data_IF_446002393080
#
_entry.id   IF_446002393080
#
_cell.length_a   1.000
_cell.length_b   1.000
_cell.length_c   1.000
_cell.angle_alpha   90.00
_cell.angle_beta   90.00
_cell.angle_gamma   90.00
#
_symmetry.space_group_name_H-M   'P 1'
#
loop_
_entity.id
_entity.type
_entity.pdbx_description
1 polymer ?
#
# COMPACT_ATOMS: atom_id res chain seq x y z
N UNK A 1 -28.73 -6.46 5.34
CA UNK A 1 -28.65 -6.31 6.64
C UNK A 1 -27.53 -5.20 6.31
N UNK A 2 -27.33 -4.29 6.71
CA UNK A 2 -26.76 -3.13 6.58
C UNK A 2 -25.29 -3.54 6.67
N UNK A 3 -24.19 -3.90 5.41
CA UNK A 3 -23.03 -4.30 5.89
C UNK A 3 -21.91 -3.45 6.39
N UNK A 4 -22.04 -1.77 6.84
CA UNK A 4 -21.52 -0.56 7.20
C UNK A 4 -21.80 -0.09 8.34
N UNK A 5 -21.29 -0.76 9.40
CA UNK A 5 -21.76 0.25 10.37
C UNK A 5 -20.83 0.93 11.14
N UNK A 6 -21.08 2.09 11.59
CA UNK A 6 -21.03 3.26 12.55
C UNK A 6 -20.75 2.86 14.16
N UNK A 7 -19.66 3.33 14.82
CA UNK A 7 -19.30 3.66 16.26
C UNK A 7 -19.72 5.00 16.34
N UNK A 8 -19.74 5.24 17.97
CA UNK A 8 -19.66 7.35 18.38
C UNK A 8 -18.92 7.92 17.27
N UNK A 9 -19.61 8.21 16.23
CA UNK A 9 -18.65 9.17 15.27
C UNK A 9 -18.75 10.64 15.65
N UNK A 10 -17.73 11.30 16.22
CA UNK A 10 -17.51 12.61 16.49
C UNK A 10 -17.98 13.18 15.19
N UNK A 11 -17.96 14.56 15.41
CA UNK A 11 -18.39 15.53 14.10
C UNK A 11 -16.60 15.98 13.74
N UNK A 12 -16.03 15.87 12.23
CA UNK A 12 -14.70 16.04 11.90
C UNK A 12 -15.09 17.00 10.88
N UNK A 13 -14.08 17.62 10.70
CA UNK A 13 -13.68 18.86 10.27
C UNK A 13 -13.04 18.24 8.61
N UNK A 14 -13.98 17.84 7.59
CA UNK A 14 -13.67 17.57 6.40
C UNK A 14 -12.70 16.47 6.33
N UNK A 15 -12.32 15.28 6.85
CA UNK A 15 -11.13 14.63 6.81
C UNK A 15 -10.23 14.40 5.87
N UNK A 16 -8.73 13.98 5.84
CA UNK A 16 -8.19 13.33 5.10
C UNK A 16 -8.69 11.57 4.98
N UNK A 17 -9.15 11.06 4.25
CA UNK A 17 -8.98 9.83 4.62
C UNK A 17 -7.99 8.79 3.91
N UNK A 18 -6.68 7.89 4.41
CA UNK A 18 -5.89 7.18 4.09
C UNK A 18 -6.39 5.68 4.17
N UNK A 19 -6.47 5.11 3.25
CA UNK A 19 -6.27 3.44 2.57
C UNK A 19 -5.65 2.87 2.95
N UNK A 20 -5.26 2.01 3.23
CA UNK A 20 -4.48 0.35 3.23
C UNK A 20 -5.42 -0.68 2.88
N UNK A 21 -5.04 -1.71 2.20
CA UNK A 21 -5.60 -3.11 1.72
C UNK A 21 -4.86 -4.15 1.18
N UNK A 22 -4.60 -4.59 2.44
CA UNK A 22 -3.56 -6.34 2.50
C UNK A 22 -4.02 -7.10 1.27
N UNK A 23 -3.46 -8.03 0.65
CA UNK A 23 -4.09 -8.57 -0.72
C UNK A 23 -3.16 -8.45 -1.94
N UNK A 24 -3.44 -8.06 -2.71
CA UNK A 24 -2.70 -7.47 -4.45
C UNK A 24 -2.19 -6.25 -4.24
N UNK A 25 -2.74 -5.24 -3.62
CA UNK A 25 -1.79 -4.10 -3.38
C UNK A 25 -1.02 -3.61 -2.16
N UNK A 26 -0.44 -4.61 -1.57
CA UNK A 26 0.22 -5.06 -0.40
C UNK A 26 1.33 -5.66 -0.63
N UNK A 27 2.27 -5.69 -1.61
CA UNK A 27 3.74 -6.30 -0.87
C UNK A 27 4.61 -5.94 -0.01
N UNK A 28 4.99 -7.25 0.30
CA UNK A 28 5.65 -7.11 1.60
C UNK A 28 5.09 -6.82 2.61
N UNK A 29 3.77 -6.83 2.81
CA UNK A 29 2.97 -6.51 3.89
C UNK A 29 3.21 -5.06 4.31
N UNK A 30 3.57 -4.17 3.04
CA UNK A 30 3.83 -2.50 3.59
C UNK A 30 3.04 -1.97 3.89
N UNK A 31 1.91 -1.76 2.96
CA UNK A 31 1.18 -0.78 3.24
C UNK A 31 -0.18 -1.47 4.60
N UNK A 32 -0.29 -2.35 4.70
CA UNK A 32 -1.21 -2.95 6.00
C UNK A 32 -0.41 -2.44 7.13
N UNK A 33 1.17 -3.05 7.50
CA UNK A 33 2.04 -2.71 8.41
C UNK A 33 1.51 -1.16 8.83
N UNK A 34 2.23 -0.29 7.69
CA UNK A 34 2.35 1.61 7.53
C UNK A 34 0.97 1.63 8.66
N UNK A 35 -0.62 1.29 7.36
CA UNK A 35 -1.88 1.70 7.90
C UNK A 35 -2.19 1.36 10.16
N UNK A 36 -1.27 -0.09 10.08
CA UNK A 36 -2.01 -0.26 11.96
C UNK A 36 -1.22 0.56 12.51
N UNK A 37 0.68 0.92 12.09
CA UNK A 37 1.17 2.10 12.42
C UNK A 37 0.88 3.18 12.48
N UNK A 38 0.37 3.59 11.58
CA UNK A 38 -0.58 4.75 11.68
C UNK A 38 -1.43 4.90 12.62
N UNK A 39 -2.46 4.09 12.74
CA UNK A 39 -3.87 3.54 13.83
C UNK A 39 -2.79 3.90 15.10
N UNK A 40 -1.92 3.44 15.51
CA UNK A 40 -1.37 3.32 17.09
C UNK A 40 -0.55 4.60 17.41
N UNK A 41 0.21 5.40 16.07
CA UNK A 41 0.98 6.07 16.50
C UNK A 41 0.28 7.70 16.33
N UNK A 42 -1.07 7.71 15.91
CA UNK A 42 -1.72 9.06 15.84
C UNK A 42 -3.10 8.72 16.96
N UNK A 43 -2.85 7.78 17.34
CA UNK A 43 -3.79 7.23 18.63
C UNK A 43 -5.49 7.55 18.17
N UNK A 44 -5.30 6.86 17.06
CA UNK A 44 -6.94 6.76 16.30
C UNK A 44 -7.96 5.82 16.84
N UNK A 45 -9.22 6.25 17.05
CA UNK A 45 -10.17 5.12 17.74
C UNK A 45 -11.29 4.74 16.67
N UNK A 46 -11.89 3.69 16.45
CA UNK A 46 -12.35 2.81 15.76
C UNK A 46 -13.76 3.74 15.55
N UNK A 47 -14.19 3.98 14.24
CA UNK A 47 -15.33 4.61 14.33
C UNK A 47 -15.87 4.00 13.26
N UNK A 48 -15.89 3.40 12.40
CA UNK A 48 -16.60 2.09 11.68
C UNK A 48 -16.06 1.15 11.42
N UNK A 49 -16.92 0.63 10.58
CA UNK A 49 -16.49 -1.17 9.72
C UNK A 49 -17.06 -1.43 9.13
N UNK A 50 -16.70 -2.78 8.42
CA UNK A 50 -17.79 -3.18 7.13
C UNK A 50 -17.85 -4.90 7.53
N UNK A 51 -18.91 -5.34 7.74
CA UNK A 51 -19.06 -6.51 8.04
C UNK A 51 -18.64 -7.66 7.14
N UNK A 52 -17.43 -8.63 7.35
CA UNK A 52 -16.78 -9.55 6.29
C UNK A 52 -17.75 -10.49 5.66
N UNK A 53 -18.57 -10.80 6.40
CA UNK A 53 -19.40 -11.82 5.89
C UNK A 53 -20.08 -12.40 4.59
N UNK A 54 -20.15 -11.41 3.97
CA UNK A 54 -20.41 -11.55 2.40
C UNK A 54 -19.25 -11.11 1.82
N UNK A 55 -18.33 -10.73 1.69
CA UNK A 55 -17.23 -10.35 1.05
C UNK A 55 -16.08 -11.10 1.12
N UNK A 56 -15.78 -12.03 2.31
CA UNK A 56 -14.47 -13.20 2.45
C UNK A 56 -14.86 -14.42 2.07
N UNK A 57 -14.46 -14.95 1.70
CA UNK A 57 -14.09 -16.17 1.53
C UNK A 57 -13.52 -17.47 2.59
N UNK A 58 -14.27 -17.37 3.73
CA UNK A 58 -12.88 -17.83 5.04
C UNK A 58 -12.66 -18.75 5.22
N UNK A 59 -12.52 -19.55 3.95
CA UNK A 59 -11.34 -20.67 3.26
C UNK A 59 -9.95 -19.79 3.01
N UNK A 60 -10.30 -19.31 2.08
CA UNK A 60 -8.82 -17.94 1.43
C UNK A 60 -8.26 -17.44 2.57
N UNK A 61 -9.61 -16.59 3.37
CA UNK A 61 -9.25 -15.41 4.36
C UNK A 61 -9.66 -16.14 5.75
N UNK A 62 -9.14 -16.82 6.52
CA UNK A 62 -9.41 -18.08 7.66
C UNK A 62 -9.24 -16.21 9.09
N UNK A 63 -10.33 -16.84 9.64
CA UNK A 63 -10.41 -16.42 10.76
C UNK A 63 -8.66 -16.78 11.55
N UNK A 64 -8.38 -15.77 12.85
CA UNK A 64 -7.56 -16.34 13.50
C UNK A 64 -8.58 -16.51 15.23
N UNK A 65 -7.57 -17.44 15.66
CA UNK A 65 -7.70 -17.52 16.69
C UNK A 65 -7.12 -17.45 17.70
N UNK A 66 -7.00 -16.25 18.68
CA UNK A 66 -6.01 -16.02 19.63
C UNK A 66 -6.37 -15.84 21.12
N UNK A 67 -5.37 -15.94 21.97
CA UNK A 67 -5.69 -15.52 23.38
C UNK A 67 -5.26 -13.79 23.63
N UNK A 68 -7.09 -13.53 24.57
CA UNK A 68 -6.70 -12.43 24.65
C UNK A 68 -5.89 -12.40 26.25
N UNK A 69 -5.62 -10.85 26.45
CA UNK A 69 -4.98 -11.06 28.02
C UNK A 69 -5.42 -11.59 29.04
N UNK A 70 -6.62 -11.53 29.27
CA UNK A 70 -7.31 -12.59 30.51
C UNK A 70 -6.98 -13.97 30.34
N UNK A 71 -6.66 -14.52 29.07
CA UNK A 71 -6.53 -15.61 28.77
C UNK A 71 -7.42 -16.43 28.08
N UNK A 72 -8.64 -15.88 27.52
CA UNK A 72 -9.95 -16.37 27.00
C UNK A 72 -9.27 -16.53 25.56
N UNK A 73 -9.59 -17.18 24.79
CA UNK A 73 -10.10 -17.94 23.50
C UNK A 73 -10.65 -16.86 22.54
N UNK A 74 -10.12 -16.02 21.82
CA UNK A 74 -11.28 -15.21 20.46
C UNK A 74 -11.03 -15.31 19.24
N UNK A 75 -12.09 -15.43 18.33
CA UNK A 75 -11.84 -15.69 17.03
C UNK A 75 -11.96 -14.25 16.25
N UNK A 76 -10.77 -13.66 15.61
CA UNK A 76 -10.28 -12.39 15.24
C UNK A 76 -11.05 -12.62 13.41
N UNK A 77 -11.83 -11.99 13.34
CA UNK A 77 -12.50 -12.12 11.58
C UNK A 77 -11.42 -10.93 10.56
N UNK A 78 -11.33 -11.20 9.32
CA UNK A 78 -10.97 -10.68 8.50
C UNK A 78 -11.59 -9.26 8.35
N UNK A 79 -11.39 -8.09 8.50
CA UNK A 79 -12.06 -6.94 9.25
C UNK A 79 -11.39 -5.52 7.89
N UNK A 80 -12.62 -4.90 7.90
CA UNK A 80 -12.00 -3.77 6.91
C UNK A 80 -12.42 -2.49 8.07
N UNK A 81 -11.44 -1.81 8.94
CA UNK A 81 -12.09 -0.91 9.43
C UNK A 81 -11.49 0.62 9.58
N UNK A 82 -12.12 1.87 9.87
CA UNK A 82 -12.34 2.98 10.03
C UNK A 82 -11.50 3.52 11.38
N UNK A 83 -10.46 4.02 11.41
CA UNK A 83 -10.34 4.98 12.60
C UNK A 83 -10.08 6.40 12.65
N UNK A 84 -10.41 7.12 13.39
CA UNK A 84 -10.67 8.51 13.52
C UNK A 84 -9.73 9.02 14.62
N UNK A 85 -8.60 10.34 13.82
CA UNK A 85 -7.50 10.77 14.73
C UNK A 85 -7.79 12.43 14.36
N UNK A 86 -8.13 13.22 15.89
CA UNK A 86 -8.47 14.34 15.77
C UNK A 86 -7.06 15.42 15.91
N UNK A 87 -6.55 15.93 15.26
CA UNK A 87 -5.47 16.74 15.34
C UNK A 87 -5.58 17.98 15.71
N UNK A 88 -5.80 18.75 16.79
CA UNK A 88 -6.16 20.14 16.99
C UNK A 88 -5.09 21.27 16.29
N UNK A 89 -4.11 20.66 16.00
CA UNK A 89 -2.68 21.23 15.20
C UNK A 89 -3.47 21.40 13.73
N UNK A 90 -3.96 20.54 13.05
CA UNK A 90 -4.64 20.62 11.79
C UNK A 90 -5.87 21.00 11.69
N UNK A 91 -5.57 21.31 9.94
CA UNK A 91 -7.01 21.84 9.77
C UNK A 91 -7.88 20.89 9.17
N UNK A 92 -7.17 19.60 9.21
CA UNK A 92 -8.21 18.54 8.26
C UNK A 92 -7.94 17.50 9.57
N UNK A 93 -9.21 17.00 10.21
CA UNK A 93 -8.92 15.22 10.85
C UNK A 93 -8.40 14.62 9.92
N UNK A 94 -8.09 13.30 10.56
CA UNK A 94 -7.85 12.24 9.79
C UNK A 94 -8.23 10.99 9.98
N UNK A 95 -8.65 10.12 8.92
CA UNK A 95 -9.16 8.86 8.98
C UNK A 95 -8.03 8.07 8.62
N UNK A 96 -8.44 6.80 8.76
CA UNK A 96 -7.11 5.34 8.59
C UNK A 96 -7.97 4.18 8.12
N UNK A 97 -8.25 4.21 7.07
CA UNK A 97 -8.94 2.75 6.30
C UNK A 97 -7.30 1.69 6.82
N UNK A 98 -7.83 0.53 7.43
CA UNK A 98 -7.04 -0.50 7.18
C UNK A 98 -7.97 -2.00 7.26
N UNK A 99 -7.35 -2.79 5.95
CA UNK A 99 -8.66 -3.86 5.57
C UNK A 99 -8.08 -4.38 4.91
N UNK A 100 -8.84 -5.34 4.35
CA UNK A 100 -8.32 -5.97 3.35
C UNK A 100 -9.28 -6.29 1.74
N UNK A 101 -8.04 -6.39 0.85
CA UNK A 101 -9.40 -6.63 -0.39
C UNK A 101 -10.25 -7.81 -0.39
N UNK A 102 -11.63 -7.61 -0.65
CA UNK A 102 -12.86 -8.66 -0.87
C UNK A 102 -12.67 -9.18 -1.77
N UNK A 103 -12.52 -10.52 -1.24
CA UNK A 103 -12.56 -11.52 -2.19
C UNK A 103 -14.05 -11.62 -3.16
N UNK A 104 -15.30 -11.08 -2.76
CA UNK A 104 -16.41 -11.01 -3.19
C UNK A 104 -17.32 -9.66 -3.76
N UNK A 105 -18.41 -9.72 -4.63
CA UNK A 105 -19.34 -8.33 -4.41
C UNK A 105 -18.44 -6.83 -4.09
N UNK A 106 -17.56 -6.88 -4.89
CA UNK A 106 -16.92 -5.72 -5.15
C UNK A 106 -17.06 -4.28 -5.28
N UNK A 107 -18.42 -4.94 -6.14
CA UNK A 107 -19.35 -3.01 -6.77
C UNK A 107 -20.11 -3.01 -5.63
N UNK A 108 -20.79 -3.75 -4.84
CA UNK A 108 -21.43 -3.66 -3.12
C UNK A 108 -20.25 -3.06 -2.10
N UNK A 109 -19.11 -3.83 -2.20
CA UNK A 109 -18.13 -3.32 -1.01
C UNK A 109 -17.56 -1.84 -1.38
N UNK A 110 -17.35 -1.59 -2.54
CA UNK A 110 -16.84 -0.03 -2.93
C UNK A 110 -18.04 0.97 -2.65
N UNK A 111 -19.25 0.11 -3.46
CA UNK A 111 -20.69 1.01 -2.61
C UNK A 111 -20.36 1.49 -1.39
N UNK A 112 -20.03 0.69 -0.37
CA UNK A 112 -19.99 1.02 0.99
C UNK A 112 -19.06 1.91 1.13
N UNK A 113 -17.88 1.75 0.43
CA UNK A 113 -16.56 2.81 1.01
C UNK A 113 -17.02 4.47 0.28
N UNK A 114 -17.53 3.82 -0.37
CA UNK A 114 -18.17 5.24 -1.17
C UNK A 114 -19.42 6.10 -0.16
N UNK A 115 -20.19 5.69 0.21
CA UNK A 115 -21.03 5.96 1.49
C UNK A 115 -20.37 6.58 2.68
N UNK A 116 -19.52 5.80 2.72
CA UNK A 116 -18.53 6.28 4.43
C UNK A 116 -17.51 7.64 3.86
N UNK A 117 -17.50 7.68 2.96
CA UNK A 117 -16.53 8.70 2.32
C UNK A 117 -17.68 10.10 2.61
N UNK A 118 -18.97 9.59 1.62
CA UNK A 118 -19.63 10.82 1.89
C UNK A 118 -20.37 11.13 3.21
N UNK A 119 -20.29 10.21 4.05
CA UNK A 119 -21.27 10.22 5.48
C UNK A 119 -20.25 11.10 6.15
N UNK A 120 -18.93 11.07 6.09
CA UNK A 120 -18.02 11.56 7.03
C UNK A 120 -17.52 13.00 6.14
N UNK A 121 -18.51 13.16 5.30
CA UNK A 121 -17.81 14.69 4.24
C UNK A 121 -16.47 14.90 4.17
N UNK A 122 -15.82 13.32 4.06
CA UNK A 122 -13.78 13.38 3.48
C UNK A 122 -14.00 14.48 2.37
N UNK A 123 -12.69 15.21 2.61
CA UNK A 123 -12.17 16.25 1.94
C UNK A 123 -11.27 15.70 0.89
N UNK A 124 -10.10 14.58 0.72
CA UNK A 124 -9.32 13.57 0.04
C UNK A 124 -9.42 12.02 0.42
N UNK A 125 -9.58 11.36 -0.46
CA UNK A 125 -8.81 10.17 -0.64
C UNK A 125 -7.70 9.79 -0.74
N UNK A 126 -6.74 9.17 -0.27
CA UNK A 126 -5.55 8.39 -0.18
C UNK A 126 -5.63 7.28 -0.44
N UNK A 127 -5.08 6.60 -1.20
CA UNK A 127 -4.83 4.80 -1.05
C UNK A 127 -3.23 4.69 -1.54
N UNK A 128 -2.79 4.54 -0.10
CA UNK A 128 -1.32 3.62 -0.01
C UNK A 128 -1.11 2.42 -0.03
N UNK A 129 -0.45 1.60 -0.79
CA UNK A 129 -0.02 0.76 -1.48
C UNK A 129 1.22 0.05 -1.74
N UNK A 130 2.05 -0.96 -2.10
CA UNK A 130 2.83 -1.66 -2.40
C UNK A 130 2.62 -2.09 -3.62
N UNK A 131 3.53 -2.38 -4.39
CA UNK A 131 3.61 -3.28 -5.54
C UNK A 131 5.14 -3.40 -5.72
N UNK A 132 5.35 -4.89 -6.07
CA UNK A 132 6.78 -5.53 -6.69
C UNK A 132 7.16 -4.68 -7.69
N UNK A 133 8.75 -4.34 -7.86
CA UNK A 133 9.22 -3.56 -8.83
C UNK A 133 10.80 -3.98 -8.95
N UNK A 134 11.61 -3.77 -9.96
CA UNK A 134 12.84 -3.74 -10.59
C UNK A 134 13.45 -2.98 -10.32
N UNK A 135 13.94 -2.71 -8.44
CA UNK A 135 14.19 -1.87 -7.85
C UNK A 135 15.65 -1.98 -6.93
N UNK A 136 16.42 -1.13 -6.81
CA UNK A 136 17.16 -1.40 -5.58
C UNK A 136 16.81 -1.48 -4.28
N UNK A 137 17.37 -2.22 -3.55
CA UNK A 137 17.30 -2.48 -2.13
C UNK A 137 17.37 -1.38 -1.21
N UNK A 138 19.21 -1.01 -1.64
CA UNK A 138 20.15 -0.56 -0.95
C UNK A 138 19.25 1.35 -1.34
N UNK A 139 18.69 1.39 -2.25
CA UNK A 139 18.11 3.04 -2.87
C UNK A 139 17.29 3.31 -1.41
N UNK A 140 16.97 4.40 -1.48
CA UNK A 140 15.35 5.06 -0.63
C UNK A 140 13.83 4.65 -2.00
N UNK A 141 13.43 4.17 -0.98
CA UNK A 141 11.61 3.47 -1.11
C UNK A 141 11.14 4.58 -2.53
N UNK A 142 11.46 4.33 -3.80
CA UNK A 142 10.78 5.51 -4.71
C UNK A 142 9.27 5.14 -4.65
N UNK A 143 8.06 6.59 -4.58
CA UNK A 143 6.65 6.03 -4.93
C UNK A 143 6.13 6.51 -6.34
N UNK A 144 5.63 5.77 -7.03
CA UNK A 144 4.55 6.06 -7.66
C UNK A 144 3.46 6.11 -7.58
N UNK A 145 2.54 6.75 -8.81
CA UNK A 145 0.97 7.25 -8.45
C UNK A 145 0.71 7.88 -8.93
N UNK A 146 -0.71 8.21 -8.77
CA UNK A 146 -1.47 9.37 -9.34
C UNK A 146 -2.26 9.90 -8.48
N UNK A 147 -2.76 11.64 -8.85
CA UNK A 147 -3.81 12.14 -7.89
C UNK A 147 -4.95 12.28 -9.11
N UNK A 148 -6.12 12.79 -9.08
CA UNK A 148 -7.22 13.60 -9.62
C UNK A 148 -6.57 15.23 -9.17
N UNK A 149 -6.69 15.12 -8.37
CA UNK A 149 -5.87 16.85 -8.43
C UNK A 149 -4.48 17.22 -8.41
N UNK A 150 -4.20 18.27 -9.50
CA UNK A 150 -3.26 18.93 -9.66
C UNK A 150 -1.78 19.41 -8.84
N UNK A 151 -2.37 19.64 -7.62
CA UNK A 151 -1.93 20.26 -6.46
C UNK A 151 -1.48 19.11 -5.82
N UNK A 152 -1.86 18.23 -5.22
CA UNK A 152 -1.30 17.48 -5.14
C UNK A 152 -0.87 16.21 -5.66
N UNK A 153 -0.56 16.37 -6.84
CA UNK A 153 0.03 15.59 -8.15
C UNK A 153 1.13 16.49 -7.91
N UNK A 154 1.46 17.63 -7.90
CA UNK A 154 2.70 18.53 -7.31
C UNK A 154 3.92 18.03 -6.70
N UNK A 155 2.57 18.12 -5.40
CA UNK A 155 3.41 18.47 -4.47
C UNK A 155 3.81 16.74 -3.61
N UNK A 156 3.29 15.78 -4.20
CA UNK A 156 3.51 14.26 -3.96
C UNK A 156 4.63 13.62 -4.99
N UNK A 157 4.73 14.42 -6.32
CA UNK A 157 5.88 13.93 -7.57
C UNK A 157 5.24 12.94 -8.04
N UNK A 158 3.18 13.03 -7.70
CA UNK A 158 2.58 11.97 -8.85
C UNK A 158 2.36 12.29 -10.25
N UNK A 159 2.31 11.27 -10.87
CA UNK A 159 1.08 11.78 -12.01
C UNK A 159 -0.03 12.28 -12.51
N UNK A 160 -0.19 13.28 -13.13
CA UNK A 160 -1.42 13.91 -13.29
C UNK A 160 -2.23 12.81 -14.86
N UNK A 161 -1.68 12.63 -14.89
CA UNK A 161 -2.31 11.85 -16.33
C UNK A 161 -2.79 10.44 -15.81
N UNK A 162 -2.87 9.45 -14.95
CA UNK A 162 -3.33 8.25 -14.28
C UNK A 162 -2.14 7.55 -14.46
N UNK A 163 -2.82 6.07 -14.33
CA UNK A 163 -1.72 4.70 -15.35
C UNK A 163 -2.22 4.87 -16.21
N UNK A 164 -1.42 4.33 -17.65
CA UNK A 164 -1.55 4.06 -18.83
C UNK A 164 -2.01 2.35 -19.01
N UNK A 165 -1.99 1.72 -17.75
CA UNK A 165 -2.01 0.55 -17.34
C UNK A 165 -3.08 0.03 -18.06
N UNK A 166 -3.19 -0.80 -18.73
CA UNK A 166 -4.65 -1.92 -19.09
C UNK A 166 -4.27 -3.31 -19.05
N UNK A 167 -5.29 -3.78 -17.88
CA UNK A 167 -4.96 -5.37 -17.60
C UNK A 167 -5.86 -5.57 -16.10
N UNK A 168 -5.72 -7.31 -15.30
CA UNK A 168 -6.49 -6.69 -13.86
C UNK A 168 -5.74 -5.88 -13.36
N UNK A 169 -7.13 -5.51 -12.73
CA UNK A 169 -6.93 -4.48 -11.54
C UNK A 169 -7.42 -4.98 -9.82
N UNK A 170 -6.88 -4.30 -9.21
CA UNK A 170 -7.28 -4.41 -7.60
C UNK A 170 -8.28 -3.42 -6.87
N UNK A 171 -8.64 -4.07 -5.71
CA UNK A 171 -10.03 -2.82 -5.02
C UNK A 171 -9.40 -1.50 -5.39
N UNK A 172 -8.09 -1.24 -5.28
CA UNK A 172 -7.23 0.16 -5.32
C UNK A 172 -8.20 0.95 -6.09
N UNK A 173 -8.09 0.37 -7.71
CA UNK A 173 -8.32 0.46 -9.08
C UNK A 173 -9.49 0.43 -9.29
N UNK A 174 -10.59 -0.04 -8.50
CA UNK A 174 -11.66 -0.20 -9.02
C UNK A 174 -12.43 1.06 -7.68
N UNK A 175 -12.13 1.38 -6.60
CA UNK A 175 -11.91 2.27 -5.84
C UNK A 175 -11.91 4.15 -6.51
N UNK A 176 -10.98 3.71 -7.29
CA UNK A 176 -10.47 5.29 -8.04
C UNK A 176 -11.30 5.59 -8.77
N UNK A 177 -11.31 4.13 -9.65
CA UNK A 177 -12.68 5.06 -10.83
C UNK A 177 -13.80 5.03 -10.84
N UNK A 178 -14.42 4.57 -9.30
CA UNK A 178 -15.81 4.97 -8.39
C UNK A 178 -15.31 6.36 -7.87
N UNK A 179 -14.30 6.75 -7.53
CA UNK A 179 -14.11 8.03 -7.09
C UNK A 179 -13.86 9.23 -7.94
N UNK A 180 -13.49 9.00 -9.27
CA UNK A 180 -13.55 9.31 -10.38
C UNK A 180 -14.67 10.03 -10.91
N UNK A 181 -15.67 8.73 -11.14
CA UNK A 181 -16.72 8.94 -11.64
C UNK A 181 -17.83 9.78 -11.04
N UNK A 182 -17.43 10.08 -9.47
CA UNK A 182 -18.27 10.85 -8.84
C UNK A 182 -17.20 12.03 -8.52
N UNK A 183 -16.23 12.56 -9.45
CA UNK A 183 -15.22 13.80 -8.92
C UNK A 183 -14.77 14.49 -8.08
N UNK A 184 -14.62 12.98 -6.52
CA UNK A 184 -14.48 13.64 -5.58
C UNK A 184 -12.70 12.87 -5.68
N UNK A 185 -11.79 13.91 -4.69
CA UNK A 185 -10.30 13.90 -4.75
C UNK A 185 -10.20 12.69 -4.50
N UNK A 186 -9.08 12.50 -4.92
CA UNK A 186 -7.96 11.17 -4.88
C UNK A 186 -6.77 11.40 -5.30
N UNK A 187 -6.18 10.42 -4.45
CA UNK A 187 -4.77 10.30 -4.75
C UNK A 187 -4.60 8.58 -4.26
N UNK A 188 -3.82 7.76 -5.33
CA UNK A 188 -3.22 6.25 -5.62
C UNK A 188 -1.43 6.45 -5.49
N UNK A 189 -0.97 5.82 -4.30
CA UNK A 189 0.15 6.16 -3.93
C UNK A 189 0.91 4.68 -3.87
N UNK A 190 2.08 4.47 -4.62
CA UNK A 190 2.69 2.82 -4.42
C UNK A 190 4.20 3.05 -4.11
N UNK A 191 4.23 2.17 -2.90
CA UNK A 191 5.58 2.08 -2.50
C UNK A 191 5.90 0.78 -3.55
N UNK A 192 7.23 1.29 -4.17
CA UNK A 192 7.84 0.36 -4.96
C UNK A 192 9.00 -0.55 -4.39
N UNK A 193 8.60 -1.87 -4.26
CA UNK A 193 9.37 -2.75 -3.14
C UNK A 193 10.12 -3.90 -3.98
N UNK A 194 11.32 -4.26 -3.57
CA UNK A 194 11.78 -5.08 -4.50
C UNK A 194 11.78 -6.42 -4.48
N UNK A 195 11.27 -6.96 -5.93
CA UNK A 195 10.39 -8.49 -5.55
C UNK A 195 11.30 -9.63 -5.67
N UNK A 196 12.79 -8.83 -5.43
CA UNK A 196 13.66 -10.60 -5.42
C UNK A 196 13.92 -10.26 -3.68
N UNK A 197 13.83 -9.73 -2.91
CA UNK A 197 13.07 -10.13 -1.28
C UNK A 197 11.82 -10.46 -1.13
N UNK A 198 12.37 -11.54 -0.69
CA UNK A 198 11.00 -12.49 0.19
C UNK A 198 10.76 -12.31 1.48
N UNK A 199 11.71 -11.39 2.65
CA UNK A 199 11.10 -11.52 3.85
C UNK A 199 10.28 -10.11 4.01
N UNK A 200 9.42 -10.83 5.10
CA UNK A 200 8.09 -10.22 5.13
C UNK A 200 7.77 -10.08 6.96
N UNK A 201 7.02 -9.11 7.40
CA UNK A 201 6.92 -7.49 6.31
C UNK A 201 8.16 -6.95 6.13
N UNK A 202 7.83 -5.88 5.78
CA UNK A 202 9.13 -5.17 4.82
C UNK A 202 9.68 -4.15 5.58
N UNK A 203 10.52 -3.55 6.93
CA UNK A 203 10.29 -2.83 8.07
C UNK A 203 10.78 -1.35 6.73
N UNK A 204 11.94 -1.41 5.90
CA UNK A 204 12.34 -0.14 5.06
C UNK A 204 10.96 0.36 4.69
N UNK A 205 10.20 -0.75 4.09
CA UNK A 205 8.57 -0.08 3.14
C UNK A 205 7.94 0.51 3.96
N UNK A 206 8.19 -0.01 4.96
CA UNK A 206 6.77 0.34 5.93
C UNK A 206 7.16 1.64 6.81
N UNK A 207 8.58 1.94 6.99
CA UNK A 207 8.72 3.29 7.22
C UNK A 207 8.53 4.73 6.26
N UNK A 208 8.70 3.89 5.04
CA UNK A 208 8.33 4.55 3.73
C UNK A 208 7.17 5.11 3.69
N UNK A 209 6.40 4.39 3.59
CA UNK A 209 4.66 4.70 3.69
C UNK A 209 4.38 4.95 4.85
N UNK A 210 4.98 5.03 6.01
CA UNK A 210 4.11 5.83 7.25
C UNK A 210 4.69 7.04 7.41
N UNK A 211 6.01 7.52 6.75
CA UNK A 211 6.19 9.08 6.76
C UNK A 211 5.80 9.67 5.46
N UNK A 212 5.75 8.82 4.20
CA UNK A 212 4.24 9.46 3.57
C UNK A 212 3.51 9.70 3.85
N UNK A 213 2.67 8.67 5.06
CA UNK A 213 1.03 8.78 5.33
C UNK A 213 1.20 10.38 6.55
N UNK A 214 2.32 10.87 6.82
CA UNK A 214 2.45 12.01 7.94
C UNK A 214 2.80 12.94 6.90
N UNK A 215 3.67 13.16 5.64
CA UNK A 215 3.57 13.99 4.57
C UNK A 215 2.57 14.53 4.32
N UNK A 216 1.49 13.74 3.90
CA UNK A 216 0.00 13.98 3.42
C UNK A 216 -0.38 14.72 4.39
N UNK A 217 -0.21 14.19 5.72
CA UNK A 217 -1.54 15.09 6.62
C UNK A 217 -0.65 16.24 7.25
N UNK A 218 0.58 16.04 6.86
CA UNK A 218 1.20 17.77 7.42
C UNK A 218 1.82 17.10 9.01
N UNK A 219 1.78 16.39 9.50
CA UNK A 219 2.55 16.24 10.74
C UNK A 219 3.92 15.67 10.37
N UNK A 220 4.92 16.26 11.31
CA UNK A 220 6.28 15.45 11.42
C UNK A 220 6.81 13.91 11.19
N UNK A 221 7.63 13.82 11.18
CA UNK A 221 8.01 12.19 11.17
C UNK A 221 9.18 11.39 11.49
N UNK A 222 9.01 12.01 12.65
CA UNK A 222 10.04 11.77 14.11
C UNK A 222 10.08 10.20 14.71
N UNK A 223 10.85 9.42 13.77
CA UNK A 223 10.44 7.59 14.22
C UNK A 223 12.22 7.43 13.90
N UNK A 224 12.59 7.22 15.28
CA UNK A 224 14.12 6.61 15.33
C UNK A 224 13.70 5.29 15.60
N UNK A 225 12.97 4.63 16.31
CA UNK A 225 12.96 3.21 15.79
C UNK A 225 13.05 2.15 15.13
N UNK A 226 12.04 2.46 14.19
CA UNK A 226 11.62 2.38 12.76
C UNK A 226 13.09 2.13 11.82
N UNK A 227 13.43 3.63 12.22
CA UNK A 227 14.92 3.98 11.23
C UNK A 227 15.60 2.84 11.89
N UNK A 228 16.23 2.59 13.14
CA UNK A 228 16.69 2.08 13.25
C UNK A 228 16.27 0.09 12.73
N UNK A 229 15.42 -0.12 12.93
CA UNK A 229 14.43 -1.34 12.39
C UNK A 229 15.11 -1.53 10.37
N UNK A 230 14.45 -0.57 10.42
CA UNK A 230 15.11 -0.66 8.65
C UNK A 230 16.21 -0.57 8.24
N UNK A 231 17.58 -0.07 8.85
CA UNK A 231 18.43 0.15 9.12
C UNK A 231 19.28 -1.35 9.31
N UNK A 232 18.94 -2.30 10.13
CA UNK A 232 19.04 -3.66 10.55
C UNK A 232 18.21 -4.53 9.16
N UNK A 233 17.19 -4.46 9.28
CA UNK A 233 16.70 -5.13 7.88
C UNK A 233 17.63 -4.58 6.39
N UNK A 234 18.04 -3.90 6.21
CA UNK A 234 18.98 -3.37 5.19
C UNK A 234 20.58 -4.15 5.07
N UNK A 235 20.56 -4.19 6.35
CA UNK A 235 22.28 -4.84 6.90
C UNK A 235 21.90 -6.50 6.81
N UNK A 236 20.87 -7.57 7.32
CA UNK A 236 20.56 -8.41 6.74
C UNK A 236 20.23 -8.74 5.45
N UNK A 237 19.49 -8.19 5.48
CA UNK A 237 19.23 -8.07 3.31
C UNK A 237 20.79 -8.21 2.23
N UNK A 238 21.72 -7.10 3.08
CA UNK A 238 23.05 -7.30 2.18
C UNK A 238 23.56 -8.10 2.41
N UNK A 239 23.99 -9.09 3.68
CA UNK A 239 24.14 -10.35 4.27
C UNK A 239 23.20 -11.45 3.18
N UNK A 240 22.07 -11.55 3.23
CA UNK A 240 21.79 -12.38 2.71
C UNK A 240 22.05 -12.42 0.72
N UNK A 241 21.98 -11.43 0.20
CA UNK A 241 22.39 -10.93 -1.21
C UNK A 241 23.46 -11.97 -1.40
N UNK A 242 24.44 -11.31 -0.35
CA UNK A 242 25.95 -12.15 -0.84
C UNK A 242 26.27 -13.58 -0.89
N UNK A 243 25.36 -13.95 0.27
CA UNK A 243 25.30 -15.58 0.00
C UNK A 243 24.57 -16.22 -1.45
N UNK A 244 23.49 -15.57 -2.32
CA UNK A 244 23.03 -15.90 -3.16
C UNK A 244 23.79 -15.11 -4.68
N UNK A 245 24.78 -16.11 -5.27
CA UNK A 245 25.23 -15.52 -6.15
C UNK A 245 24.06 -14.77 -7.39
N UNK A 246 23.15 -15.65 -7.70
CA UNK A 246 22.37 -15.15 -8.78
C UNK A 246 21.59 -13.80 -8.38
N UNK A 247 21.08 -13.49 -7.24
CA UNK A 247 20.26 -12.27 -6.59
C UNK A 247 21.53 -11.44 -6.55
N UNK A 248 22.98 -11.48 -6.21
CA UNK A 248 23.99 -10.87 -6.21
C UNK A 248 24.43 -10.36 -7.05
N UNK A 249 24.14 -10.69 -8.53
CA UNK A 249 24.57 -10.52 -9.80
C UNK A 249 23.48 -9.87 -10.61
N UNK A 250 22.12 -9.64 -9.57
CA UNK A 250 21.10 -8.68 -10.50
C UNK A 250 20.95 -7.53 -9.54
N UNK A 251 21.61 -7.78 -8.40
CA UNK A 251 21.47 -6.26 -8.12
C UNK A 251 22.51 -5.35 -8.38
N UNK A 252 24.04 -6.11 -8.57
CA UNK A 252 25.12 -5.24 -9.27
C UNK A 252 24.51 -4.94 -10.64
N UNK A 253 23.39 -5.41 -11.21
CA UNK A 253 22.96 -5.29 -12.65
C UNK A 253 22.14 -3.78 -12.36
N UNK A 254 21.31 -4.00 -11.82
CA UNK A 254 20.32 -2.64 -10.91
C UNK A 254 21.40 -1.69 -10.51
N UNK A 255 22.48 -1.26 -10.30
CA UNK A 255 23.41 -0.49 -9.36
C UNK A 255 23.69 0.15 -10.67
N UNK A 256 24.69 -0.86 -11.76
CA UNK A 256 25.09 -0.05 -13.14
C UNK A 256 24.08 0.79 -13.65
N UNK A 257 22.74 0.37 -14.04
CA UNK A 257 21.85 0.80 -14.51
C UNK A 257 21.42 2.04 -14.13
N UNK A 258 21.31 2.59 -12.62
CA UNK A 258 21.14 3.60 -11.31
C UNK A 258 22.54 4.35 -11.78
N UNK A 259 23.74 3.95 -12.23
CA UNK A 259 24.84 4.59 -11.90
C UNK A 259 24.82 5.61 -13.18
N UNK A 260 24.50 4.34 -14.42
CA UNK A 260 23.73 5.27 -16.11
C UNK A 260 23.22 6.01 -15.90
N UNK A 261 22.20 6.00 -15.01
CA UNK A 261 21.10 6.84 -15.50
C UNK A 261 20.94 8.22 -14.41
N UNK A 262 22.35 8.22 -13.67
CA UNK A 262 23.30 9.45 -12.55
C UNK A 262 23.79 10.15 -13.66
N UNK A 263 24.83 9.96 -15.00
CA UNK A 263 25.70 10.99 -15.28
C UNK A 263 24.82 11.54 -16.26
N UNK A 264 25.10 13.39 -16.25
CA UNK A 264 24.73 14.08 -17.26
C UNK A 264 24.86 13.44 -18.53
N UNK A 265 24.11 12.81 -19.35
CA UNK A 265 24.49 12.37 -20.73
C UNK A 265 24.04 13.61 -21.85
N UNK A 266 25.11 14.47 -22.21
CA UNK A 266 24.66 14.90 -23.60
C UNK A 266 23.61 13.87 -24.29
N UNK A 267 22.45 14.19 -24.77
CA UNK A 267 21.05 13.95 -25.91
C UNK A 267 21.68 13.70 -26.79
N UNK A 268 22.07 12.33 -27.38
CA UNK A 268 21.27 12.04 -28.23
C UNK A 268 19.85 12.10 -28.97
N UNK A 269 19.32 12.54 -30.00
CA UNK A 269 18.04 12.54 -30.47
C UNK A 269 17.10 11.28 -30.02
N UNK A 270 16.07 11.31 -29.16
CA UNK A 270 14.67 10.24 -29.39
C UNK A 270 15.04 9.43 -30.37
N UNK A 271 15.13 7.83 -29.71
CA UNK A 271 14.83 6.53 -30.03
C UNK A 271 14.69 6.09 -28.73
N UNK A 272 13.27 5.37 -28.80
CA UNK A 272 12.44 4.22 -28.17
C UNK A 272 13.40 3.49 -26.97
N UNK A 273 13.13 3.74 -25.86
CA UNK A 273 13.17 3.10 -25.07
C UNK A 273 11.47 2.45 -24.68
N UNK A 274 11.10 1.37 -24.67
CA UNK A 274 10.13 0.52 -24.50
C UNK A 274 10.14 0.87 -23.07
N UNK A 275 9.02 1.74 -22.03
CA UNK A 275 8.86 1.33 -21.01
C UNK A 275 8.37 -0.54 -20.63
N UNK A 276 8.82 -1.10 -20.07
CA UNK A 276 8.77 -2.61 -19.73
C UNK A 276 7.06 -2.33 -19.49
N UNK A 277 6.62 -3.07 -20.42
CA UNK A 277 5.02 -2.77 -20.31
C UNK A 277 4.15 -3.31 -19.42
N UNK A 278 3.20 -3.48 -18.70
CA UNK A 278 2.15 -3.82 -17.80
C UNK A 278 2.38 -5.45 -17.76
N UNK A 279 2.21 -5.65 -19.05
CA UNK A 279 1.68 -7.05 -19.45
C UNK A 279 3.30 -7.95 -19.46
N UNK A 280 4.29 -7.43 -19.81
CA UNK A 280 6.00 -7.70 -19.86
C UNK A 280 5.78 -8.00 -18.10
N UNK A 281 5.32 -7.30 -17.01
CA UNK A 281 5.69 -7.54 -16.05
C UNK A 281 4.54 -8.73 -15.47
N UNK A 282 3.47 -8.60 -15.39
CA UNK A 282 2.31 -9.62 -14.94
C UNK A 282 2.94 -11.23 -15.81
N UNK A 283 3.59 -11.10 -17.56
CA UNK A 283 3.96 -12.71 -17.68
C UNK A 283 5.01 -13.09 -16.87
N UNK A 284 5.80 -11.85 -16.48
CA UNK A 284 7.67 -12.48 -15.56
C UNK A 284 6.60 -13.30 -14.32
N UNK A 285 6.03 -12.29 -13.51
CA UNK A 285 4.85 -12.94 -12.34
C UNK A 285 4.32 -13.53 -12.19
N UNK A 286 2.95 -13.90 -13.51
CA UNK A 286 2.81 -15.31 -13.73
C UNK A 286 3.87 -16.71 -13.90
N UNK A 287 5.13 -16.20 -14.76
CA UNK A 287 5.94 -17.46 -14.90
C UNK A 287 6.29 -17.57 -13.78
N UNK A 288 6.72 -16.83 -12.72
CA UNK A 288 7.29 -16.93 -11.43
C UNK A 288 6.07 -17.45 -10.43
N UNK A 289 4.81 -17.43 -10.63
CA UNK A 289 4.02 -17.96 -9.86
C UNK A 289 4.10 -19.34 -10.41
N UNK A 290 3.73 -19.91 -11.70
CA UNK A 290 3.91 -21.06 -11.95
C UNK A 290 5.07 -22.08 -11.79
N UNK A 291 5.89 -21.33 -11.57
CA UNK A 291 7.43 -22.21 -11.31
C UNK A 291 7.59 -22.21 -9.75
N UNK A 292 7.03 -21.60 -9.06
CA UNK A 292 6.43 -21.58 -7.36
C UNK A 292 5.78 -22.88 -7.23
N UNK A 293 4.63 -22.73 -7.91
CA UNK A 293 3.71 -24.13 -8.11
C UNK A 293 4.25 -25.23 -8.85
N UNK A 294 5.17 -25.33 -9.33
CA UNK A 294 5.89 -26.14 -9.98
C UNK A 294 6.92 -26.83 -8.36
N UNK A 295 6.39 -27.11 -7.63
CA UNK A 295 7.55 -27.85 -6.57
C UNK A 295 8.57 -29.02 -6.68
N UNK A 296 9.75 -29.06 -5.98
CA UNK A 296 10.83 -30.05 -6.88
C UNK A 296 9.74 -31.61 -6.51
N UNK A 297 9.54 -32.29 -7.93
CA UNK A 297 8.95 -33.65 -8.39
C UNK A 297 10.47 -34.41 -7.38
N UNK A 298 9.51 -35.15 -6.65
CA UNK A 298 10.82 -36.30 -5.96
C UNK A 298 10.71 -37.26 -6.91
N UNK A 299 12.63 -37.55 -7.34
CA UNK A 299 13.32 -38.50 -7.85
C UNK A 299 13.10 -39.09 -6.08
#
# INVERSE_FOLDING_TARGET
MDALHFEDMPTLRQPYLLLTFGGWSDAADVATAAGRFLVQHLQAERCAWIDPEEFFSFNDQRPQAHYNEAGEREVIWPANEFFVSRQPTLEHDIIIGVGIEPHLKWRTFTGLVMEFIKRCDVYQTYTLGALWADVLYSAPVHFSGSSTDPQVASRLGLSRSGSRYEGPTGMVGVLHDALRRQQLSSASIWANMPYYISARPNPKGILAVVRRGLEIVGLPAFLPEMEEEARDFDTRVAEAIAEDPKIAAHVKNLERQAGRASQPSQRPAAGSERPVSGEELAEQFERYLREQRRGPEQN
#
